data_IF_238904135432
#
_entry.id   IF_238904135432
#
_cell.length_a   1.000
_cell.length_b   1.000
_cell.length_c   1.000
_cell.angle_alpha   90.00
_cell.angle_beta   90.00
_cell.angle_gamma   90.00
#
_symmetry.space_group_name_H-M   'P 1'
#
loop_
_entity.id
_entity.type
_entity.pdbx_description
1 polymer ?
#
# COMPACT_ATOMS: atom_id res chain seq x y z
N UNK A 1 19.32 -16.31 -26.67
CA UNK A 1 19.59 -16.90 -25.78
C UNK A 1 20.53 -16.06 -24.60
N UNK A 2 21.85 -15.38 -25.05
CA UNK A 2 22.22 -14.02 -24.01
C UNK A 2 21.25 -13.05 -24.18
N UNK A 3 20.72 -12.66 -25.32
CA UNK A 3 19.87 -11.38 -25.74
C UNK A 3 18.63 -11.80 -24.98
N UNK A 4 17.93 -12.62 -24.79
CA UNK A 4 16.56 -13.39 -24.68
C UNK A 4 16.69 -13.36 -23.23
N UNK A 5 18.15 -13.57 -22.43
CA UNK A 5 17.67 -13.69 -20.84
C UNK A 5 17.90 -12.32 -20.42
N UNK A 6 18.58 -11.19 -21.47
CA UNK A 6 18.86 -10.06 -20.87
C UNK A 6 17.09 -9.07 -20.63
N UNK A 7 16.38 -9.62 -21.82
CA UNK A 7 14.92 -9.02 -22.20
C UNK A 7 14.07 -9.15 -20.82
N UNK A 8 14.18 -10.70 -20.34
CA UNK A 8 13.53 -10.93 -19.63
C UNK A 8 14.01 -10.33 -17.99
N UNK A 9 15.34 -10.44 -17.90
CA UNK A 9 15.84 -9.06 -16.77
C UNK A 9 15.12 -8.30 -16.60
N UNK A 10 15.15 -7.29 -18.09
CA UNK A 10 14.75 -5.98 -17.72
C UNK A 10 13.10 -6.02 -17.57
N UNK A 11 12.74 -6.81 -18.27
CA UNK A 11 11.05 -6.83 -18.04
C UNK A 11 10.57 -6.87 -16.67
N UNK A 12 11.67 -7.98 -15.95
CA UNK A 12 10.98 -8.04 -14.33
C UNK A 12 11.95 -6.78 -13.52
N UNK A 13 12.28 -6.20 -14.02
CA UNK A 13 12.94 -5.38 -13.50
C UNK A 13 12.36 -4.05 -13.37
N UNK A 14 11.51 -3.80 -14.82
CA UNK A 14 10.34 -2.83 -14.82
C UNK A 14 9.20 -2.81 -14.24
N UNK A 15 8.44 -4.64 -14.15
CA UNK A 15 7.62 -4.63 -13.32
C UNK A 15 7.31 -4.70 -11.66
N UNK A 16 9.25 -4.55 -10.94
CA UNK A 16 9.39 -4.35 -9.89
C UNK A 16 9.20 -2.76 -9.41
N UNK A 17 9.86 -2.17 -10.85
CA UNK A 17 9.70 -0.60 -10.70
C UNK A 17 8.58 -0.08 -10.92
N UNK A 18 7.84 -0.48 -11.60
CA UNK A 18 6.24 -0.10 -11.49
C UNK A 18 5.58 -0.20 -10.29
N UNK A 19 5.71 -1.47 -9.47
CA UNK A 19 5.51 -2.10 -8.27
C UNK A 19 5.48 -1.01 -7.19
N UNK A 20 6.93 -0.61 -6.99
CA UNK A 20 7.62 0.29 -6.01
C UNK A 20 7.07 1.74 -6.30
N UNK A 21 7.23 2.03 -7.42
CA UNK A 21 6.19 3.81 -7.53
C UNK A 21 4.96 3.18 -7.33
N UNK A 22 4.38 2.17 -7.47
CA UNK A 22 2.88 2.48 -6.84
C UNK A 22 2.55 2.26 -5.26
N UNK A 23 3.51 1.57 -4.95
CA UNK A 23 4.07 1.48 -3.14
C UNK A 23 4.34 3.06 -2.73
N UNK A 24 2.74 3.26 -2.54
CA UNK A 24 2.67 4.48 -1.54
C UNK A 24 3.14 4.20 -0.40
N UNK A 25 4.31 4.82 0.35
CA UNK A 25 4.70 4.41 1.88
C UNK A 25 4.12 5.49 2.40
N UNK A 26 3.13 6.68 2.45
CA UNK A 26 2.63 6.95 2.86
C UNK A 26 1.29 6.53 3.41
N UNK A 27 0.70 5.61 1.93
CA UNK A 27 -0.77 4.91 2.34
C UNK A 27 -0.37 3.54 3.32
N UNK A 28 1.01 3.14 2.92
CA UNK A 28 1.79 2.32 4.30
C UNK A 28 2.02 2.49 5.38
N UNK A 29 2.51 3.45 5.10
CA UNK A 29 2.71 4.39 6.95
C UNK A 29 1.82 4.63 7.61
N UNK A 30 0.54 5.45 7.07
CA UNK A 30 -0.47 6.01 7.70
C UNK A 30 -1.76 5.75 6.69
N UNK A 31 -1.89 4.33 6.85
CA UNK A 31 -3.74 3.64 6.01
C UNK A 31 -4.54 4.24 6.78
N UNK A 32 -5.17 5.17 6.08
CA UNK A 32 -6.61 6.03 6.51
C UNK A 32 -7.61 4.84 6.12
N UNK A 33 -8.75 4.96 7.13
CA UNK A 33 -9.87 4.03 6.58
C UNK A 33 -10.50 4.13 7.53
N UNK A 34 -11.45 3.54 7.67
CA UNK A 34 -12.98 3.56 7.91
C UNK A 34 -13.43 2.20 8.63
N UNK A 35 -13.69 1.99 9.83
CA UNK A 35 -14.57 0.90 10.77
C UNK A 35 -15.77 1.36 11.12
N UNK A 36 -16.57 0.77 10.35
CA UNK A 36 -18.28 1.34 11.02
C UNK A 36 -18.46 2.62 11.27
N UNK A 37 -18.50 3.59 11.72
CA UNK A 37 -18.89 4.86 12.43
C UNK A 37 -17.32 5.28 12.88
N UNK A 38 -16.35 4.89 12.79
CA UNK A 38 -14.92 5.35 13.26
C UNK A 38 -13.90 5.41 12.19
N UNK A 39 -13.50 6.67 11.97
CA UNK A 39 -12.53 7.15 10.65
C UNK A 39 -10.96 6.22 11.57
N UNK A 40 -10.17 5.43 11.10
CA UNK A 40 -9.09 4.80 11.26
C UNK A 40 -7.97 5.34 11.07
N UNK A 41 -6.94 5.37 11.03
CA UNK A 41 -5.21 5.33 10.78
C UNK A 41 -4.56 4.05 11.67
N UNK A 42 -4.06 3.53 10.66
CA UNK A 42 -3.55 2.05 10.93
C UNK A 42 -3.91 1.07 12.21
N UNK A 43 -5.45 0.98 11.60
CA UNK A 43 -6.25 -0.26 12.20
C UNK A 43 -6.98 0.88 13.35
N UNK A 44 -6.15 1.84 14.25
CA UNK A 44 -6.45 2.17 15.22
C UNK A 44 -7.48 3.25 15.25
N UNK A 45 -9.07 3.14 16.02
CA UNK A 45 -9.97 3.91 15.86
C UNK A 45 -9.73 5.49 16.11
N UNK A 46 -10.07 6.54 15.58
CA UNK A 46 -10.43 7.73 15.97
C UNK A 46 -11.66 8.11 16.31
N UNK A 47 -11.77 8.87 17.36
CA UNK A 47 -12.67 9.13 18.24
C UNK A 47 -13.34 7.96 18.95
N UNK A 48 -14.59 8.58 19.49
CA UNK A 48 -15.71 7.90 20.95
C UNK A 48 -17.33 8.55 20.46
N UNK A 49 -17.67 7.27 20.41
CA UNK A 49 -19.24 7.49 19.91
C UNK A 49 -20.00 7.20 21.21
N UNK A 50 -21.14 8.30 21.42
CA UNK A 50 -21.74 8.23 22.58
C UNK A 50 -22.52 7.48 23.48
N UNK A 51 -22.54 5.94 22.40
CA UNK A 51 -23.08 5.34 22.67
C UNK A 51 -21.79 4.20 23.23
N UNK A 52 -20.73 4.30 22.79
CA UNK A 52 -20.11 2.97 23.41
C UNK A 52 -18.53 4.20 24.13
N UNK A 53 -18.12 3.76 25.27
CA UNK A 53 -17.30 4.61 26.45
C UNK A 53 -15.52 4.35 26.04
#
# INVERSE_FOLDING_TARGET
EERDAILAKIEVSQAHLELLKRTNVLNDAFHIWHDGEFGTINNFRLGRLPKMP
#
